data_IF_153508181909
#
_entry.id   IF_153508181909
#
_cell.length_a   1.000
_cell.length_b   1.000
_cell.length_c   1.000
_cell.angle_alpha   90.00
_cell.angle_beta   90.00
_cell.angle_gamma   90.00
#
_symmetry.space_group_name_H-M   'P 1'
#
loop_
_entity.id
_entity.type
_entity.pdbx_description
1 polymer ?
#
# COMPACT_ATOMS: atom_id res chain seq x y z
N UNK A 1 -7.73 -2.88 -6.17
CA UNK A 1 -8.14 -1.72 -4.65
C UNK A 1 -7.18 -2.11 -3.50
N UNK A 2 -7.21 -3.37 -3.33
CA UNK A 2 -5.97 -3.58 -1.74
C UNK A 2 -4.10 -2.90 -2.00
N UNK A 3 -4.09 -2.83 -3.13
CA UNK A 3 -2.62 -2.57 -3.33
C UNK A 3 -1.81 -1.30 -3.13
N UNK A 4 -2.80 -0.51 -2.01
CA UNK A 4 -2.49 0.30 -0.97
C UNK A 4 -1.72 0.04 0.21
N UNK A 5 -1.51 -1.52 0.46
CA UNK A 5 -1.27 -2.17 1.35
C UNK A 5 0.00 -2.88 0.91
N UNK A 6 0.36 -2.91 -0.06
CA UNK A 6 1.33 -3.50 -0.96
C UNK A 6 2.56 -2.89 -1.13
N UNK A 7 3.53 -3.51 -1.69
CA UNK A 7 5.17 -2.71 -2.23
C UNK A 7 4.78 -2.23 -3.48
N UNK A 8 4.08 -1.16 -4.14
CA UNK A 8 4.36 -0.43 -5.36
C UNK A 8 4.52 1.01 -5.38
N UNK A 9 4.70 1.68 -6.44
CA UNK A 9 4.62 2.50 -6.82
C UNK A 9 3.53 4.08 -6.46
N UNK A 10 3.64 4.84 -6.19
CA UNK A 10 2.60 5.55 -6.49
C UNK A 10 1.52 6.27 -7.59
N UNK A 11 2.57 5.96 -8.41
CA UNK A 11 1.81 5.97 -9.83
C UNK A 11 1.15 4.72 -10.24
N UNK A 12 1.77 3.79 -9.80
CA UNK A 12 1.06 2.63 -10.13
C UNK A 12 -0.51 2.55 -9.54
N UNK A 13 -0.70 2.48 -7.95
CA UNK A 13 -1.59 2.47 -7.37
C UNK A 13 -2.58 3.47 -7.60
N UNK A 14 -2.38 4.93 -8.04
CA UNK A 14 -2.92 5.83 -8.30
C UNK A 14 -3.66 5.27 -9.81
N UNK A 15 -3.29 5.21 -10.87
CA UNK A 15 -3.39 4.50 -12.01
C UNK A 15 -4.49 3.39 -11.51
N UNK A 16 -4.42 2.42 -10.88
CA UNK A 16 -4.82 1.00 -10.67
C UNK A 16 -6.21 1.68 -9.94
N UNK A 17 -6.29 2.57 -8.85
CA UNK A 17 -7.79 3.01 -7.96
C UNK A 17 -8.51 4.57 -9.31
N UNK A 18 -7.53 5.05 -9.83
CA UNK A 18 -8.46 5.85 -11.31
C UNK A 18 -8.63 5.14 -12.06
N UNK A 19 -8.75 3.61 -12.39
CA UNK A 19 -9.19 2.87 -13.28
C UNK A 19 -10.52 2.27 -12.69
N UNK A 20 -10.98 2.06 -11.04
CA UNK A 20 -12.19 1.78 -11.08
C UNK A 20 -13.13 3.28 -10.21
N UNK A 21 -12.36 4.40 -11.13
CA UNK A 21 -13.20 5.48 -11.32
C UNK A 21 -13.42 6.34 -9.11
N UNK A 22 -12.03 5.52 -8.69
CA UNK A 22 -11.53 6.00 -7.07
C UNK A 22 -11.62 7.04 -6.95
N UNK A 23 -12.56 8.51 -6.31
CA UNK A 23 -11.82 9.67 -5.93
C UNK A 23 -10.98 10.00 -4.67
N UNK A 24 -11.51 8.86 -3.71
CA UNK A 24 -10.77 9.01 -2.29
C UNK A 24 -10.75 7.52 -2.18
N UNK A 25 -9.13 7.63 -1.02
CA UNK A 25 -8.75 6.05 -0.82
C UNK A 25 -8.73 6.15 1.47
N UNK A 26 -9.25 5.27 1.65
CA UNK A 26 -9.14 5.22 2.92
C UNK A 26 -8.07 4.02 3.28
N UNK A 27 -6.98 4.88 4.26
CA UNK A 27 -6.06 3.87 4.71
C UNK A 27 -6.31 3.29 6.07
N UNK A 28 -5.89 2.06 6.48
CA UNK A 28 -6.54 1.75 7.73
C UNK A 28 -5.08 1.44 8.58
N UNK A 29 -4.51 1.74 9.90
CA UNK A 29 -3.65 1.45 10.25
C UNK A 29 -3.40 -0.10 10.56
N UNK A 30 -4.55 -0.50 11.14
CA UNK A 30 -4.90 -1.95 11.42
C UNK A 30 -4.32 -2.82 10.72
N UNK A 31 -4.49 -2.69 9.40
CA UNK A 31 -4.47 -3.52 8.01
C UNK A 31 -2.65 -2.80 7.61
N UNK A 32 -2.41 -2.12 8.08
CA UNK A 32 -1.68 -1.53 7.25
C UNK A 32 -0.20 -2.24 8.20
N UNK A 33 -0.35 -2.02 9.73
CA UNK A 33 1.08 -2.84 10.95
C UNK A 33 0.39 -3.95 11.09
N UNK A 34 -0.50 -4.56 10.50
CA UNK A 34 -1.09 -5.79 11.24
C UNK A 34 -0.49 -7.12 11.20
N UNK A 35 -0.08 -6.96 13.07
CA UNK A 35 0.88 -7.92 13.56
C UNK A 35 0.32 -9.33 14.05
N UNK A 36 -0.92 -9.73 14.52
CA UNK A 36 -2.12 -10.31 15.11
C UNK A 36 -1.99 -12.05 14.53
N UNK A 37 -1.34 -11.81 13.15
CA UNK A 37 -1.31 -12.99 12.29
C UNK A 37 0.28 -13.39 12.08
N UNK A 38 0.62 -14.43 11.76
CA UNK A 38 1.89 -14.85 11.51
C UNK A 38 2.31 -14.94 10.26
N UNK A 39 3.70 -14.33 9.71
CA UNK A 39 3.87 -14.71 8.57
C UNK A 39 3.06 -15.41 7.49
N UNK A 40 3.11 -15.07 6.32
CA UNK A 40 1.88 -16.83 5.26
C UNK A 40 0.78 -16.06 5.71
N UNK A 41 0.03 -14.87 6.41
CA UNK A 41 -1.76 -15.03 7.02
C UNK A 41 -2.24 -14.17 7.23
N UNK A 42 -1.41 -12.39 6.76
CA UNK A 42 -1.68 -11.17 6.85
C UNK A 42 -2.15 -10.89 5.39
N UNK A 43 -2.73 -10.10 5.25
CA UNK A 43 -3.12 -9.39 3.70
C UNK A 43 -2.14 -8.84 3.03
N UNK A 44 -1.44 -8.16 3.83
CA UNK A 44 0.18 -7.85 3.47
C UNK A 44 0.50 -8.78 2.59
N UNK A 45 1.20 -9.72 3.02
CA UNK A 45 1.83 -10.91 2.69
C UNK A 45 0.99 -11.86 1.66
N UNK A 46 -0.20 -11.38 0.95
CA UNK A 46 -1.18 -12.51 0.46
C UNK A 46 -0.52 -11.40 -0.92
N UNK A 47 -0.78 -10.01 -0.72
CA UNK A 47 -0.45 -9.04 -1.61
C UNK A 47 0.85 -9.42 -1.94
N UNK A 48 1.61 -9.34 -1.17
CA UNK A 48 3.29 -9.20 -1.60
C UNK A 48 3.54 -10.63 -2.73
N UNK A 49 2.96 -11.81 -2.26
CA UNK A 49 3.10 -12.78 -2.77
C UNK A 49 2.40 -12.73 -3.97
N UNK A 50 1.35 -12.90 -3.98
CA UNK A 50 0.44 -12.13 -5.45
C UNK A 50 1.54 -11.63 -6.22
N UNK A 51 2.13 -10.29 -6.14
CA UNK A 51 2.84 -9.85 -6.48
C UNK A 51 4.43 -10.59 -6.82
N UNK A 52 4.40 -11.57 -6.53
CA UNK A 52 5.98 -12.33 -6.96
C UNK A 52 7.02 -11.53 -5.82
N UNK A 53 6.32 -10.83 -4.67
CA UNK A 53 7.64 -10.13 -3.63
C UNK A 53 7.94 -10.71 -2.77
N UNK A 54 8.76 -11.17 -1.83
CA UNK A 54 9.36 -11.52 -0.68
C UNK A 54 8.16 -10.81 0.70
N UNK A 55 7.71 -11.64 1.72
CA UNK A 55 6.65 -11.29 2.23
C UNK A 55 7.68 -10.75 3.52
N UNK A 56 7.36 -9.74 4.60
CA UNK A 56 8.18 -9.08 5.64
C UNK A 56 8.01 -9.83 7.01
N UNK A 57 9.17 -9.96 7.53
CA UNK A 57 9.36 -10.43 8.64
C UNK A 57 10.46 -11.69 8.70
N UNK A 58 10.72 -12.59 9.91
CA UNK A 58 11.30 -13.59 9.93
C UNK A 58 10.73 -14.95 9.45
N UNK A 59 11.61 -15.72 8.92
CA UNK A 59 11.10 -16.81 8.26
C UNK A 59 11.36 -17.35 6.51
N UNK A 60 11.55 -18.23 5.64
CA UNK A 60 11.99 -18.51 4.78
C UNK A 60 11.07 -18.19 3.80
N UNK A 61 11.65 -17.43 2.54
CA UNK A 61 11.26 -16.70 1.26
C UNK A 61 10.90 -18.50 -0.18
N UNK A 62 9.62 -17.83 -0.25
CA UNK A 62 10.14 -19.17 -1.34
C UNK A 62 10.80 -18.54 -2.67
N UNK A 63 12.04 -19.75 -3.03
CA UNK A 63 12.97 -18.88 -3.93
C UNK A 63 12.51 -18.38 -5.44
N UNK A 64 11.30 -18.80 -5.52
CA UNK A 64 10.33 -18.06 -7.27
C UNK A 64 10.28 -16.39 -6.77
N UNK A 65 10.26 -15.85 -5.51
CA UNK A 65 10.24 -14.49 -4.67
C UNK A 65 11.31 -13.90 -4.92
N UNK A 66 10.86 -12.33 -5.39
CA UNK A 66 12.09 -11.45 -5.21
C UNK A 66 11.65 -10.08 -4.33
N UNK A 67 12.77 -9.76 -3.91
CA UNK A 67 12.55 -8.10 -3.04
C UNK A 67 11.90 -7.53 -4.28
N UNK A 68 11.34 -6.34 -3.14
CA UNK A 68 10.35 -5.29 -3.87
C UNK A 68 11.00 -4.57 -4.55
N UNK A 69 10.83 -3.58 -5.39
CA UNK A 69 11.30 -2.47 -5.62
C UNK A 69 11.36 -1.21 -5.00
N UNK A 70 9.86 -1.40 -4.28
CA UNK A 70 8.95 -0.18 -3.91
C UNK A 70 9.20 -0.65 -2.27
N UNK A 71 9.15 0.76 -1.37
CA UNK A 71 8.51 0.79 -0.16
C UNK A 71 6.90 0.20 0.06
N UNK A 72 6.27 0.20 1.61
CA UNK A 72 5.04 -0.75 1.40
C UNK A 72 4.18 0.74 1.32
N UNK A 73 3.43 0.94 0.39
CA UNK A 73 2.53 1.74 0.09
C UNK A 73 1.81 2.94 1.40
N UNK A 74 1.30 2.09 2.14
CA UNK A 74 0.43 3.07 3.23
C UNK A 74 1.65 3.07 4.50
N UNK A 75 2.63 2.48 4.55
CA UNK A 75 3.77 3.22 5.15
C UNK A 75 4.50 5.11 4.51
N UNK A 76 4.49 4.52 3.32
CA UNK A 76 5.47 5.97 2.96
C UNK A 76 4.38 7.02 2.27
N UNK A 77 3.66 7.02 2.20
CA UNK A 77 2.21 7.84 1.76
C UNK A 77 2.32 8.76 3.00
N UNK A 78 2.35 8.36 4.13
CA UNK A 78 2.34 9.08 5.52
C UNK A 78 3.34 9.76 5.80
N UNK A 79 4.53 9.61 5.16
CA UNK A 79 5.39 10.56 4.85
C UNK A 79 5.27 12.02 4.06
N UNK A 80 4.41 11.46 3.16
CA UNK A 80 3.99 12.61 2.10
C UNK A 80 5.18 13.32 0.98
N UNK A 81 6.02 11.89 0.34
CA UNK A 81 7.17 12.40 0.15
C UNK A 81 6.35 13.13 -1.78
N UNK A 82 7.38 14.05 -2.31
CA UNK A 82 6.76 14.63 -3.17
C UNK A 82 6.03 14.09 -4.27
N UNK A 83 6.56 12.82 -4.83
CA UNK A 83 6.13 11.59 -5.80
C UNK A 83 4.76 10.97 -5.35
N UNK A 84 4.08 11.14 -3.98
CA UNK A 84 2.82 10.56 -3.42
C UNK A 84 1.79 11.59 -3.53
N UNK A 85 2.62 12.78 -2.89
CA UNK A 85 1.63 14.27 -2.88
C UNK A 85 1.53 14.62 -4.14
N UNK A 86 2.00 14.24 -5.31
CA UNK A 86 1.54 14.56 -6.86
C UNK A 86 0.44 14.18 -7.14
N UNK A 87 -0.13 13.06 -6.42
CA UNK A 87 -1.05 11.76 -6.83
C UNK A 87 -2.23 11.50 -5.52
N UNK A 88 -1.70 12.12 -4.31
CA UNK A 88 -2.55 11.89 -3.31
C UNK A 88 -2.95 12.96 -2.24
N UNK A 89 -3.75 13.45 -1.75
CA UNK A 89 -3.72 14.94 -1.20
C UNK A 89 -5.00 14.22 0.25
N UNK A 90 -3.76 14.39 1.52
CA UNK A 90 -4.45 14.09 2.98
C UNK A 90 -5.71 14.77 3.10
N UNK A 91 -7.02 14.38 3.15
CA UNK A 91 -8.02 15.37 3.55
C UNK A 91 -8.71 15.17 4.68
N UNK A 92 -8.48 14.24 5.49
CA UNK A 92 -8.83 13.55 6.96
C UNK A 92 -7.94 12.41 7.42
N UNK A 93 -7.28 12.45 8.84
CA UNK A 93 -6.57 11.79 9.41
C UNK A 93 -7.70 11.53 10.67
N UNK A 94 -7.36 10.19 11.46
CA UNK A 94 -7.44 10.38 12.88
C UNK A 94 -6.37 9.52 13.23
N UNK A 95 -6.80 8.75 15.00
CA UNK A 95 -5.56 7.74 15.41
C UNK A 95 -5.65 6.24 14.16
N UNK A 96 -6.52 6.00 13.36
CA UNK A 96 -6.68 4.82 12.85
C UNK A 96 -6.99 4.96 11.31
N UNK A 97 -7.81 5.51 10.79
CA UNK A 97 -7.81 6.50 9.53
C UNK A 97 -7.15 7.33 8.60
N UNK A 98 -6.65 7.35 7.72
CA UNK A 98 -6.20 8.38 6.97
C UNK A 98 -6.96 8.29 5.20
N UNK A 99 -7.35 9.47 5.49
CA UNK A 99 -8.14 9.35 4.09
C UNK A 99 -7.50 10.41 2.78
N UNK A 100 -7.18 9.60 1.83
CA UNK A 100 -6.44 10.68 0.70
C UNK A 100 -7.36 10.90 -0.70
N UNK A 101 -7.85 12.06 -0.89
CA UNK A 101 -8.49 12.58 -2.07
C UNK A 101 -7.28 12.34 -3.54
N UNK A 102 -7.69 11.58 -4.53
CA UNK A 102 -6.70 11.49 -5.66
C UNK A 102 -6.99 12.50 -6.31
N UNK A 103 -5.59 12.83 -6.45
CA UNK A 103 -5.70 14.02 -8.10
C UNK A 103 -6.33 13.58 -9.08
N UNK A 104 -7.26 14.20 -10.39
CA UNK A 104 -7.49 14.07 -11.58
C UNK A 104 -6.69 14.63 -12.83
N UNK A 105 -5.87 13.66 -12.72
CA UNK A 105 -4.85 13.73 -14.02
C UNK A 105 -5.51 14.07 -15.38
N UNK A 106 -5.53 15.57 -15.84
CA UNK A 106 -6.26 15.71 -17.14
C UNK A 106 -6.12 15.33 -18.14
#
# INVERSE_FOLDING_TARGET
VYQIYAKRSPEEVHSLLRSFGTDFVILEDSICFERRHQRGCRLRDLLDVANGHEMDGPGESDPDLRPADHPRFCEEIKRNPPSYKAHFTRVFQNKTFHVYKLSRNK
#
